data_IF_501478061578
#
_entry.id   IF_501478061578
#
_cell.length_a   1.000
_cell.length_b   1.000
_cell.length_c   1.000
_cell.angle_alpha   90.00
_cell.angle_beta   90.00
_cell.angle_gamma   90.00
#
_symmetry.space_group_name_H-M   'P 1'
#
loop_
_entity.id
_entity.type
_entity.pdbx_description
1 polymer ?
#
# COMPACT_ATOMS: atom_id res chain seq x y z
N UNK A 1 19.74 5.21 -4.57
CA UNK A 1 19.29 4.96 -3.61
C UNK A 1 19.98 6.29 -2.08
N UNK A 2 21.13 5.89 -2.27
CA UNK A 2 22.32 6.32 -0.90
C UNK A 2 21.94 7.99 -1.18
N UNK A 3 22.32 8.72 -2.57
CA UNK A 3 21.85 10.02 -2.59
C UNK A 3 20.49 10.43 -2.50
N UNK A 4 20.00 9.98 -3.18
CA UNK A 4 18.08 10.09 -2.46
C UNK A 4 17.71 10.22 -0.54
N UNK A 5 18.35 9.92 -0.01
CA UNK A 5 18.49 9.24 1.30
C UNK A 5 18.99 10.42 2.04
N UNK A 6 20.45 10.27 1.48
CA UNK A 6 21.08 11.94 1.70
C UNK A 6 20.55 13.21 1.35
N UNK A 7 19.92 13.17 0.88
CA UNK A 7 18.96 14.79 0.35
C UNK A 7 18.08 14.57 0.98
N UNK A 8 17.10 13.39 1.57
CA UNK A 8 16.03 13.58 2.67
C UNK A 8 16.48 14.18 3.86
N UNK A 9 17.72 13.49 4.64
CA UNK A 9 18.15 13.53 5.31
C UNK A 9 18.82 15.02 5.84
N UNK A 10 19.38 15.49 4.32
CA UNK A 10 20.02 17.34 4.62
C UNK A 10 18.68 18.33 3.99
N UNK A 11 17.73 18.11 3.71
CA UNK A 11 16.53 18.88 3.73
C UNK A 11 15.68 18.72 4.91
N UNK A 12 15.41 17.27 5.69
CA UNK A 12 14.73 17.40 7.07
C UNK A 12 15.58 18.40 7.93
N UNK A 13 17.31 18.14 8.38
CA UNK A 13 18.31 18.72 9.22
C UNK A 13 17.80 20.08 8.72
N UNK A 14 17.80 20.77 7.85
CA UNK A 14 17.43 22.61 7.36
C UNK A 14 16.36 23.08 7.46
N UNK A 15 15.03 22.23 7.37
CA UNK A 15 13.30 22.53 8.33
C UNK A 15 13.53 22.86 9.42
N UNK A 16 14.63 21.62 10.20
CA UNK A 16 14.12 21.93 12.07
C UNK A 16 15.33 22.71 12.46
N UNK A 17 16.06 23.42 11.37
CA UNK A 17 17.57 24.40 11.99
C UNK A 17 18.34 22.98 13.02
N UNK A 18 18.50 21.90 12.66
CA UNK A 18 19.72 21.01 13.54
C UNK A 18 19.98 20.20 11.90
N UNK A 19 21.21 19.76 12.37
CA UNK A 19 21.86 18.50 11.58
C UNK A 19 21.74 17.41 12.45
N UNK A 20 20.97 16.35 11.83
CA UNK A 20 20.74 15.17 12.64
C UNK A 20 21.77 14.35 11.83
N UNK A 21 22.29 14.46 11.10
CA UNK A 21 23.12 13.39 10.27
C UNK A 21 24.31 12.74 11.72
N UNK A 22 24.73 13.87 12.51
CA UNK A 22 25.54 12.70 13.46
C UNK A 22 24.87 12.20 14.69
N UNK A 23 23.83 12.59 14.62
CA UNK A 23 22.73 11.70 16.09
C UNK A 23 21.74 10.59 15.36
N UNK A 24 21.98 10.47 13.86
CA UNK A 24 21.67 8.91 13.45
C UNK A 24 22.57 7.52 13.87
N UNK A 25 22.14 6.88 15.04
CA UNK A 25 22.98 5.79 15.61
C UNK A 25 22.12 4.57 14.20
N UNK A 26 20.92 4.49 13.86
CA UNK A 26 21.06 2.95 12.92
C UNK A 26 20.18 3.97 11.65
N UNK A 27 20.29 3.34 10.60
CA UNK A 27 19.18 3.74 9.07
C UNK A 27 19.28 2.45 8.31
N UNK A 28 17.76 2.41 8.39
CA UNK A 28 17.30 1.55 7.72
C UNK A 28 16.64 1.86 6.16
N UNK A 29 17.06 1.50 4.89
CA UNK A 29 16.12 2.51 4.01
C UNK A 29 15.14 1.11 3.42
N UNK A 30 14.10 1.29 2.49
CA UNK A 30 13.63 0.30 1.99
C UNK A 30 13.51 1.11 0.56
N UNK A 31 13.71 0.58 -0.48
CA UNK A 31 13.25 1.10 -2.06
C UNK A 31 11.61 0.42 -2.28
N UNK A 32 11.09 0.87 -3.46
CA UNK A 32 9.91 -0.07 -4.17
C UNK A 32 10.62 -1.57 -4.20
N UNK A 33 11.42 -1.74 -4.49
CA UNK A 33 11.93 -3.09 -5.13
C UNK A 33 12.58 -4.31 -4.02
N UNK A 34 12.63 -3.52 -2.68
CA UNK A 34 12.57 -3.76 -1.37
C UNK A 34 11.04 -4.50 -0.81
N UNK A 35 10.12 -3.19 -0.79
CA UNK A 35 8.56 -3.58 -0.61
C UNK A 35 8.06 -4.67 -1.76
N UNK A 36 8.47 -4.53 -2.50
CA UNK A 36 8.04 -5.65 -3.74
C UNK A 36 8.28 -6.61 -3.37
N UNK A 37 9.25 -7.34 -3.04
CA UNK A 37 10.04 -8.64 -2.37
C UNK A 37 9.86 -8.98 -1.12
N UNK A 38 9.53 -8.15 -0.47
CA UNK A 38 9.25 -8.64 1.29
C UNK A 38 7.57 -8.60 0.79
N UNK A 39 6.79 -7.63 0.93
CA UNK A 39 5.45 -7.93 0.73
C UNK A 39 4.46 -8.04 -0.47
N UNK A 40 5.34 -9.29 -1.32
CA UNK A 40 4.39 -9.35 -2.96
C UNK A 40 3.87 -8.44 -3.06
N UNK A 41 3.94 -6.83 -3.17
CA UNK A 41 3.82 -5.50 -3.73
C UNK A 41 4.37 -4.98 -4.99
N UNK A 42 2.83 -5.37 -6.31
CA UNK A 42 3.25 -5.10 -7.75
C UNK A 42 3.53 -3.45 -7.60
N UNK A 43 4.72 -3.73 -8.03
CA UNK A 43 5.65 -2.20 -8.11
C UNK A 43 6.02 -1.61 -6.83
N UNK A 44 6.22 -2.29 -5.55
CA UNK A 44 6.55 -2.12 -4.39
C UNK A 44 5.17 -0.85 -3.77
N UNK A 45 3.98 -0.46 -4.63
CA UNK A 45 2.90 0.14 -4.30
C UNK A 45 2.69 0.05 -2.44
N UNK A 46 2.55 1.02 -1.82
CA UNK A 46 1.97 0.92 -0.79
C UNK A 46 0.74 1.22 -0.60
N UNK A 47 0.14 1.59 -1.94
CA UNK A 47 -1.62 1.78 -1.30
C UNK A 47 -2.45 1.16 -2.70
N UNK A 48 -1.45 -0.34 -3.34
CA UNK A 48 -2.69 -0.66 -4.77
C UNK A 48 -2.72 -0.30 -5.69
N UNK A 49 -3.42 0.23 -6.33
CA UNK A 49 -3.71 0.98 -7.56
C UNK A 49 -3.71 2.66 -7.21
N UNK A 50 -3.52 3.22 -8.30
CA UNK A 50 -2.96 4.45 -8.52
C UNK A 50 -4.32 4.92 -8.45
N UNK A 51 -3.91 6.58 -7.85
CA UNK A 51 -5.49 7.58 -7.41
C UNK A 51 -5.75 8.21 -9.50
N UNK A 52 -6.03 7.37 -10.00
CA UNK A 52 -6.44 8.05 -11.26
C UNK A 52 -7.87 7.82 -11.25
N UNK A 53 -8.60 8.68 -12.39
CA UNK A 53 -10.37 8.45 -12.38
C UNK A 53 -10.42 7.16 -12.56
N UNK A 54 -9.62 6.30 -13.29
CA UNK A 54 -10.25 5.13 -13.59
C UNK A 54 -9.39 3.78 -12.29
N UNK A 55 -9.08 4.07 -11.32
CA UNK A 55 -8.95 3.06 -10.44
C UNK A 55 -9.41 3.45 -9.24
N UNK A 56 -9.93 4.26 -9.31
CA UNK A 56 -11.10 4.94 -7.30
C UNK A 56 -12.42 4.39 -7.85
N UNK A 57 -13.06 4.49 -6.45
CA UNK A 57 -14.48 4.51 -6.40
C UNK A 57 -14.68 2.89 -6.99
N UNK A 58 -15.45 3.15 -7.65
CA UNK A 58 -16.30 1.69 -8.15
C UNK A 58 -15.58 1.66 -9.55
N UNK A 59 -14.51 2.32 -9.66
CA UNK A 59 -14.03 1.96 -11.17
C UNK A 59 -12.92 0.74 -10.41
N UNK A 60 -12.60 0.37 -8.77
CA UNK A 60 -11.47 -0.70 -8.37
C UNK A 60 -12.40 -2.42 -9.14
N UNK A 61 -11.30 -3.01 -8.80
CA UNK A 61 -11.36 -4.64 -9.16
C UNK A 61 -12.59 -4.73 -7.93
N UNK A 62 -13.13 -5.29 -8.43
CA UNK A 62 -14.17 -6.25 -7.33
C UNK A 62 -13.59 -7.25 -6.31
N UNK A 63 -14.25 -7.03 -5.27
CA UNK A 63 -13.43 -7.98 -4.01
C UNK A 63 -14.14 -9.80 -3.96
N UNK A 64 -14.50 -10.28 -5.36
CA UNK A 64 -15.09 -11.16 -5.72
C UNK A 64 -14.21 -11.70 -6.99
N UNK A 65 -13.91 -12.89 -7.80
CA UNK A 65 -13.82 -13.35 -8.89
C UNK A 65 -14.77 -13.17 -10.07
N UNK A 66 -14.31 -12.48 -11.33
CA UNK A 66 -15.46 -12.92 -12.34
C UNK A 66 -15.64 -13.86 -12.94
N UNK A 67 -15.29 -15.06 -12.70
CA UNK A 67 -14.89 -16.79 -13.50
C UNK A 67 -15.45 -16.98 -12.34
N UNK A 68 -14.44 -17.26 -10.96
CA UNK A 68 -14.92 -18.28 -10.39
C UNK A 68 -15.40 -18.22 -9.02
N UNK A 69 -16.84 -18.26 -8.95
CA UNK A 69 -17.78 -18.14 -8.31
C UNK A 69 -17.55 -18.36 -6.42
N UNK A 70 -16.47 -19.07 -6.11
CA UNK A 70 -16.18 -19.20 -4.58
C UNK A 70 -14.62 -18.82 -4.54
N UNK A 71 -14.27 -17.85 -5.45
CA UNK A 71 -13.01 -16.43 -5.22
C UNK A 71 -13.04 -15.83 -5.02
N UNK A 72 -12.48 -15.03 -3.61
CA UNK A 72 -12.55 -13.48 -3.19
C UNK A 72 -11.28 -13.03 -3.06
N UNK A 73 -11.52 -11.81 -3.01
CA UNK A 73 -9.88 -11.03 -3.02
C UNK A 73 -10.41 -9.55 -2.05
N UNK A 74 -9.28 -9.65 -1.54
CA UNK A 74 -9.10 -8.84 0.52
C UNK A 74 -8.16 -7.74 0.22
N UNK A 75 -8.55 -6.38 0.52
CA UNK A 75 -7.35 -5.74 0.97
C UNK A 75 -7.55 -4.93 -0.46
N UNK A 76 -6.15 -3.12 -0.04
CA UNK A 76 -5.84 -2.55 -0.82
C UNK A 76 -6.17 -2.35 -2.37
N UNK A 77 -6.29 -3.31 -3.08
CA UNK A 77 -5.97 -3.37 -4.56
C UNK A 77 -7.53 -3.86 -4.97
N UNK A 78 -8.66 -3.83 -4.46
CA UNK A 78 -10.13 -4.20 -4.62
C UNK A 78 -10.67 -2.98 -4.10
N UNK A 79 -12.39 -3.03 -4.38
CA UNK A 79 -13.24 -2.59 -3.49
C UNK A 79 -12.93 -2.71 -1.86
N UNK A 80 -13.24 -1.76 -0.97
CA UNK A 80 -13.44 0.10 -1.08
C UNK A 80 -12.11 0.71 -1.32
N UNK A 81 -11.32 0.22 -1.65
CA UNK A 81 -9.84 1.22 -1.27
C UNK A 81 -8.95 0.85 -0.70
N UNK A 82 -7.55 1.68 -1.09
CA UNK A 82 -6.29 1.59 0.03
C UNK A 82 -6.72 2.08 1.00
N UNK A 83 -5.60 1.92 2.30
CA UNK A 83 -5.57 2.18 3.35
C UNK A 83 -6.19 1.14 4.44
N UNK A 84 -5.82 1.05 5.57
CA UNK A 84 -5.68 0.51 6.60
C UNK A 84 -7.12 -0.06 7.30
N UNK A 85 -8.28 1.31 7.03
CA UNK A 85 -9.41 0.97 7.31
C UNK A 85 -10.17 0.18 5.99
N UNK A 86 -9.87 0.91 4.92
CA UNK A 86 -10.34 0.12 3.80
C UNK A 86 -10.18 -1.65 3.73
N UNK A 87 -8.84 -1.50 3.84
CA UNK A 87 -8.64 -3.03 3.69
C UNK A 87 -9.50 -4.00 4.80
N UNK A 88 -9.60 -3.32 6.17
CA UNK A 88 -10.41 -4.22 7.03
C UNK A 88 -12.15 -3.91 6.89
N UNK A 89 -12.46 -2.97 5.40
CA UNK A 89 -13.92 -2.89 5.43
C UNK A 89 -13.70 -4.15 4.28
N UNK A 90 -12.89 -3.82 2.95
CA UNK A 90 -12.56 -5.23 2.23
C UNK A 90 -13.24 -6.70 2.93
N UNK A 91 -12.02 -6.84 4.05
CA UNK A 91 -12.05 -8.51 4.74
C UNK A 91 -13.53 -8.59 4.95
N UNK A 92 -14.82 -7.69 5.80
CA UNK A 92 -15.57 -7.53 6.01
C UNK A 92 -16.93 -7.97 4.93
N UNK A 93 -16.89 -6.91 3.65
CA UNK A 93 -17.74 -7.28 2.55
C UNK A 93 -17.14 -8.65 1.52
N UNK A 94 -15.92 -9.02 2.08
CA UNK A 94 -15.66 -10.75 1.69
C UNK A 94 -16.25 -11.86 2.28
N UNK A 95 -16.12 -11.48 3.85
CA UNK A 95 -16.64 -12.92 4.33
C UNK A 95 -18.45 -12.53 4.51
N UNK A 96 -19.03 -11.30 4.22
CA UNK A 96 -20.51 -11.06 4.18
C UNK A 96 -20.81 -12.32 2.87
N UNK A 97 -19.92 -12.16 1.75
CA UNK A 97 -20.51 -13.20 0.34
C UNK A 97 -20.13 -14.25 0.74
N UNK A 98 -18.99 -14.40 1.19
CA UNK A 98 -18.84 -15.98 1.85
C UNK A 98 -19.66 -16.50 2.26
N UNK A 99 -20.26 -15.83 3.30
CA UNK A 99 -21.65 -16.29 4.23
C UNK A 99 -23.00 -16.55 3.30
N UNK A 100 -23.54 -15.59 2.35
CA UNK A 100 -24.15 -15.62 1.56
C UNK A 100 -24.22 -16.75 0.17
N UNK A 101 -23.02 -17.53 -0.08
CA UNK A 101 -23.31 -18.43 -1.04
C UNK A 101 -23.15 -19.49 0.06
N UNK A 102 -23.54 -19.51 1.15
CA UNK A 102 -24.02 -21.08 1.63
C UNK A 102 -25.36 -21.43 1.61
#
# INVERSE_FOLDING_TARGET
RDSIVTSIIADFSKRINKDIEPEIVSKTVYTPEDWQNQFNLYKGSGLGLSHNMKQIGAFRPSNFDEQFKNVFYVGASTLPGAGLPMAIISSKLAAERILKLR
#
